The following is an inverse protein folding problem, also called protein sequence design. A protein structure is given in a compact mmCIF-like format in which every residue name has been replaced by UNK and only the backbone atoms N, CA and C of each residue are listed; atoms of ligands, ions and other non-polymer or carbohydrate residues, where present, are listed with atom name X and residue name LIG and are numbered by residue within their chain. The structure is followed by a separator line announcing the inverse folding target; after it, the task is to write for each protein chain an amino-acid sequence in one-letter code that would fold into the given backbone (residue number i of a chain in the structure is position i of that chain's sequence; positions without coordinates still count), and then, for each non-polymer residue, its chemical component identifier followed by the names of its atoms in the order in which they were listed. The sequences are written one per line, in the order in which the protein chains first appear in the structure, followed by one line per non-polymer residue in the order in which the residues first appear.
data_IF_731786396641
#
_entry.id   IF_731786396641
#
_cell.length_a   1.000
_cell.length_b   1.000
_cell.length_c   1.000
_cell.angle_alpha   90.00
_cell.angle_beta   90.00
_cell.angle_gamma   90.00
#
_symmetry.space_group_name_H-M   'P 1'
#
loop_
_entity.id
_entity.type
_entity.pdbx_description
1 polymer ?
#
# COMPACT_ATOMS: atom_id res chain seq x y z
N UNK A 1 22.49 -26.08 -75.36
CA UNK A 1 22.00 -24.61 -75.18
C UNK A 1 21.21 -24.62 -74.15
N UNK A 2 21.84 -25.21 -72.80
CA UNK A 2 22.11 -24.00 -71.97
C UNK A 2 21.21 -22.79 -71.13
N UNK A 3 20.32 -23.44 -70.80
CA UNK A 3 19.76 -22.29 -69.77
C UNK A 3 19.92 -23.07 -68.21
N UNK A 4 21.46 -23.02 -67.35
CA UNK A 4 21.47 -23.38 -66.36
C UNK A 4 21.10 -21.76 -65.63
N UNK A 5 20.32 -22.15 -65.04
CA UNK A 5 19.60 -21.35 -63.59
C UNK A 5 20.93 -20.79 -62.68
N UNK A 6 20.94 -19.42 -63.41
CA UNK A 6 21.65 -18.91 -61.73
C UNK A 6 21.17 -18.51 -60.91
N UNK A 7 21.72 -19.60 -59.61
CA UNK A 7 21.57 -19.39 -58.12
C UNK A 7 23.12 -18.58 -58.18
N UNK A 8 23.02 -17.04 -57.52
CA UNK A 8 24.30 -16.64 -57.37
C UNK A 8 25.01 -17.36 -56.18
N UNK A 9 25.71 -17.57 -55.59
CA UNK A 9 26.41 -18.28 -54.43
C UNK A 9 26.66 -17.00 -53.12
N UNK A 10 26.34 -16.05 -53.85
CA UNK A 10 26.14 -14.43 -52.82
C UNK A 10 24.30 -14.54 -52.06
N UNK A 11 23.53 -15.03 -52.76
CA UNK A 11 22.52 -15.27 -51.78
C UNK A 11 22.20 -16.20 -50.47
N UNK A 12 22.98 -17.60 -50.77
CA UNK A 12 23.27 -18.25 -49.62
C UNK A 12 24.06 -17.59 -48.70
N UNK A 13 25.27 -16.96 -48.81
CA UNK A 13 26.34 -16.24 -47.55
C UNK A 13 25.27 -15.21 -46.88
N UNK A 14 24.56 -14.67 -47.05
CA UNK A 14 23.51 -13.35 -46.32
C UNK A 14 22.18 -14.13 -45.65
N UNK A 15 22.06 -15.30 -46.06
CA UNK A 15 20.75 -16.49 -45.64
C UNK A 15 20.83 -16.58 -44.43
N UNK A 16 22.42 -17.48 -44.31
CA UNK A 16 23.40 -17.69 -42.88
C UNK A 16 23.58 -16.75 -42.12
N UNK A 17 23.87 -15.26 -42.15
CA UNK A 17 24.47 -14.06 -41.63
C UNK A 17 22.55 -13.66 -41.04
N UNK A 18 21.76 -13.72 -41.62
CA UNK A 18 19.90 -13.12 -41.05
C UNK A 18 19.82 -14.04 -40.23
N UNK A 19 20.01 -15.82 -40.69
CA UNK A 19 19.07 -16.61 -39.48
C UNK A 19 20.22 -16.93 -38.02
N UNK A 20 21.57 -16.53 -38.22
CA UNK A 20 22.51 -16.28 -36.73
C UNK A 20 22.03 -15.63 -36.05
N UNK A 21 21.49 -14.23 -36.47
CA UNK A 21 21.50 -12.94 -35.23
C UNK A 21 20.25 -13.15 -34.70
N UNK A 22 18.86 -14.05 -34.74
CA UNK A 22 18.26 -14.54 -34.00
C UNK A 22 18.70 -15.18 -32.72
N UNK A 23 19.74 -16.17 -33.01
CA UNK A 23 19.69 -17.48 -32.78
C UNK A 23 20.93 -16.67 -31.35
N UNK A 24 21.68 -15.48 -31.91
CA UNK A 24 22.55 -15.32 -31.05
C UNK A 24 22.07 -14.23 -29.95
N UNK A 25 20.79 -13.70 -30.38
CA UNK A 25 19.98 -12.93 -29.30
C UNK A 25 19.20 -13.72 -28.21
N UNK A 26 18.88 -14.89 -28.86
CA UNK A 26 18.20 -16.30 -27.77
C UNK A 26 19.00 -16.40 -27.43
N UNK A 27 20.80 -17.10 -27.33
CA UNK A 27 21.15 -17.36 -26.56
C UNK A 27 21.98 -15.88 -25.62
N UNK A 28 21.89 -15.16 -25.92
CA UNK A 28 22.40 -14.05 -25.45
C UNK A 28 21.47 -13.78 -24.17
N UNK A 29 20.03 -13.46 -24.48
CA UNK A 29 18.97 -13.60 -23.57
C UNK A 29 19.02 -14.64 -22.88
N UNK A 30 19.26 -15.59 -22.97
CA UNK A 30 18.94 -16.95 -21.92
C UNK A 30 20.45 -17.22 -21.41
N UNK A 31 21.30 -16.50 -21.88
CA UNK A 31 22.46 -16.07 -20.84
C UNK A 31 22.19 -15.16 -19.91
N UNK A 32 21.65 -14.15 -19.76
CA UNK A 32 21.13 -13.03 -19.02
C UNK A 32 20.37 -13.82 -18.24
N UNK A 33 19.47 -14.21 -18.82
CA UNK A 33 18.14 -15.37 -17.89
C UNK A 33 19.04 -16.22 -16.63
N UNK A 34 19.94 -16.74 -17.05
CA UNK A 34 20.65 -17.63 -16.20
C UNK A 34 21.49 -16.97 -15.09
N UNK A 35 22.34 -15.76 -15.49
CA UNK A 35 23.06 -14.91 -14.54
C UNK A 35 22.43 -14.63 -13.50
N UNK A 36 20.88 -13.79 -14.35
CA UNK A 36 20.13 -13.11 -13.31
C UNK A 36 19.12 -14.05 -12.27
N UNK A 37 19.31 -15.65 -13.01
CA UNK A 37 18.30 -16.26 -11.80
C UNK A 37 19.48 -17.29 -11.13
N UNK A 38 20.27 -17.81 -11.45
CA UNK A 38 21.16 -19.02 -11.00
C UNK A 38 22.52 -17.97 -10.54
N UNK A 39 23.10 -17.37 -11.40
CA UNK A 39 24.71 -16.81 -10.49
C UNK A 39 24.68 -15.75 -9.86
N UNK A 40 24.00 -15.12 -9.83
CA UNK A 40 23.80 -13.24 -9.03
C UNK A 40 23.29 -13.26 -7.80
N UNK A 41 22.05 -14.23 -7.56
CA UNK A 41 21.69 -15.02 -6.58
C UNK A 41 22.52 -15.93 -5.62
N UNK A 42 23.24 -16.11 -6.51
CA UNK A 42 24.36 -17.16 -5.18
C UNK A 42 25.42 -16.09 -5.11
N UNK A 43 25.78 -15.45 -6.07
CA UNK A 43 27.09 -14.82 -6.22
C UNK A 43 26.65 -13.71 -4.44
N UNK A 44 25.83 -13.32 -4.49
CA UNK A 44 25.00 -12.31 -3.53
C UNK A 44 24.81 -13.04 -1.73
N UNK A 45 24.78 -14.06 -2.09
CA UNK A 45 24.31 -15.21 -0.82
C UNK A 45 25.40 -14.90 -0.46
N UNK A 46 26.78 -15.73 -1.12
CA UNK A 46 28.05 -15.77 -0.52
C UNK A 46 28.70 -14.14 -0.13
N UNK A 47 28.41 -13.24 -0.95
CA UNK A 47 28.82 -11.79 -0.01
C UNK A 47 28.36 -11.98 1.22
N UNK A 48 26.81 -12.05 1.11
CA UNK A 48 26.28 -11.45 2.27
C UNK A 48 26.45 -12.54 3.26
N UNK A 49 26.54 -14.07 3.25
CA UNK A 49 27.46 -14.72 4.76
C UNK A 49 28.70 -14.91 4.47
N UNK A 50 29.51 -14.06 4.03
CA UNK A 50 30.96 -13.43 3.91
C UNK A 50 30.86 -12.08 4.52
N UNK A 51 29.97 -11.55 4.99
CA UNK A 51 29.66 -10.36 5.97
C UNK A 51 29.15 -10.87 6.97
N UNK A 52 28.95 -12.38 7.10
CA UNK A 52 28.71 -12.62 8.95
C UNK A 52 26.93 -12.97 8.79
N UNK A 53 26.38 -12.29 7.73
CA UNK A 53 24.53 -13.07 7.77
C UNK A 53 24.47 -14.18 7.70
N UNK A 54 24.03 -14.52 8.50
CA UNK A 54 23.38 -16.22 8.38
C UNK A 54 21.37 -16.16 8.28
N UNK A 55 21.12 -17.52 7.32
CA UNK A 55 19.89 -17.24 6.81
C UNK A 55 19.85 -18.60 6.09
N UNK A 56 18.47 -18.45 5.24
CA UNK A 56 17.94 -20.02 3.98
C UNK A 56 18.96 -19.47 3.39
N UNK A 57 18.82 -20.58 2.57
CA UNK A 57 19.71 -20.67 1.52
C UNK A 57 18.81 -20.40 0.21
N UNK A 58 19.96 -19.70 -1.14
CA UNK A 58 18.94 -19.80 -1.98
C UNK A 58 18.16 -21.13 -2.48
N UNK A 59 17.03 -21.20 -2.42
CA UNK A 59 16.16 -21.99 -4.09
C UNK A 59 16.11 -21.45 -5.27
N UNK A 60 16.16 -22.24 -6.33
CA UNK A 60 16.00 -21.53 -7.77
C UNK A 60 14.97 -21.21 -8.29
N UNK A 61 14.76 -19.59 -8.38
CA UNK A 61 13.48 -19.21 -9.15
C UNK A 61 12.24 -18.21 -7.73
N UNK A 62 12.02 -19.59 -7.21
CA UNK A 62 11.44 -19.83 -5.88
C UNK A 62 11.65 -18.47 -4.24
N UNK A 63 12.73 -19.12 -4.15
CA UNK A 63 13.49 -18.68 -3.25
C UNK A 63 12.63 -19.56 -1.65
N UNK A 64 11.94 -18.34 -0.66
CA UNK A 64 11.26 -19.23 0.87
C UNK A 64 9.52 -18.86 0.43
N UNK A 65 9.69 -18.29 -0.89
CA UNK A 65 8.03 -18.23 -1.27
C UNK A 65 7.12 -19.40 -0.97
N UNK A 66 7.23 -20.38 -1.61
CA UNK A 66 6.46 -21.60 -1.66
C UNK A 66 6.10 -22.12 0.36
N UNK A 67 7.83 -22.20 1.07
CA UNK A 67 7.53 -22.30 2.25
C UNK A 67 7.05 -21.51 3.12
N UNK A 68 6.56 -20.21 2.48
CA UNK A 68 6.07 -18.74 3.39
C UNK A 68 4.36 -19.73 2.79
N UNK A 69 3.75 -19.64 1.90
CA UNK A 69 2.75 -19.82 1.73
C UNK A 69 2.25 -21.20 2.21
N UNK A 70 2.93 -22.01 2.27
CA UNK A 70 2.94 -23.29 2.93
C UNK A 70 2.67 -22.95 4.43
N UNK A 71 3.26 -22.97 5.18
CA UNK A 71 3.31 -22.81 6.95
C UNK A 71 2.34 -21.43 7.34
N UNK A 72 2.35 -20.25 6.35
CA UNK A 72 1.06 -19.55 6.82
C UNK A 72 -0.37 -20.19 6.35
N UNK A 73 -0.50 -21.53 5.91
CA UNK A 73 -1.56 -21.71 5.75
C UNK A 73 -2.21 -22.98 6.51
N UNK A 74 -0.86 -23.56 7.08
CA UNK A 74 -0.95 -24.32 8.05
C UNK A 74 -1.54 -23.51 9.51
N UNK A 75 -0.41 -22.26 9.59
CA UNK A 75 -0.61 -21.21 10.54
C UNK A 75 -2.72 -21.03 11.17
N UNK A 76 -2.88 -20.69 9.61
CA UNK A 76 -4.30 -20.17 9.73
C UNK A 76 -5.46 -21.12 9.62
N UNK A 77 -5.06 -22.48 9.57
CA UNK A 77 -5.66 -23.57 10.05
C UNK A 77 -6.02 -23.65 11.66
N UNK A 78 -5.03 -22.82 12.33
CA UNK A 78 -5.00 -23.33 14.20
C UNK A 78 -5.97 -22.23 14.78
N UNK A 79 -6.55 -22.49 15.65
CA UNK A 79 -7.54 -21.79 16.45
C UNK A 79 -6.16 -20.94 17.07
N UNK A 80 -6.26 -19.58 17.98
CA UNK A 80 -5.44 -18.83 18.44
C UNK A 80 -6.63 -18.33 19.65
N UNK A 81 -5.75 -18.67 20.86
CA UNK A 81 -6.64 -18.42 22.28
C UNK A 81 -6.80 -16.87 21.72
N UNK A 82 -7.81 -16.37 22.57
CA UNK A 82 -8.47 -15.19 22.59
C UNK A 82 -7.83 -14.18 23.63
N UNK A 83 -7.03 -14.57 24.34
CA UNK A 83 -6.02 -14.23 25.26
C UNK A 83 -4.58 -14.42 25.32
N UNK A 84 -4.23 -14.97 23.65
CA UNK A 84 -2.99 -14.80 23.87
C UNK A 84 -2.48 -13.80 22.46
N UNK A 85 -1.52 -12.51 22.89
CA UNK A 85 -0.93 -11.77 21.92
C UNK A 85 0.26 -12.05 21.39
N UNK A 86 1.21 -13.30 21.33
CA UNK A 86 2.32 -14.00 20.71
C UNK A 86 1.30 -13.93 19.29
N UNK A 87 1.27 -12.95 18.53
CA UNK A 87 0.83 -13.32 16.45
C UNK A 87 1.79 -13.31 15.79
N UNK A 88 2.98 -13.13 16.28
CA UNK A 88 4.12 -13.83 15.29
C UNK A 88 4.22 -14.80 14.76
N UNK A 89 3.81 -15.50 15.12
CA UNK A 89 4.23 -17.27 14.80
C UNK A 89 3.02 -17.63 14.00
N UNK A 90 2.10 -16.88 14.22
CA UNK A 90 0.94 -16.75 13.45
C UNK A 90 0.92 -16.49 12.20
N UNK A 91 0.54 -14.57 11.91
CA UNK A 91 1.00 -13.68 11.04
C UNK A 91 1.84 -14.12 10.10
N UNK A 92 3.22 -14.42 10.56
CA UNK A 92 4.96 -14.27 9.64
C UNK A 92 5.53 -15.94 10.37
N UNK A 93 4.94 -17.08 10.09
CA UNK A 93 5.60 -17.84 10.87
C UNK A 93 7.23 -18.44 10.48
N UNK A 94 7.12 -18.48 9.12
CA UNK A 94 8.49 -18.47 8.54
C UNK A 94 9.64 -17.28 8.79
N UNK A 95 9.30 -16.11 8.66
CA UNK A 95 10.09 -15.13 9.31
C UNK A 95 10.34 -14.82 10.99
N UNK A 96 9.54 -15.31 11.51
CA UNK A 96 9.46 -15.86 13.27
C UNK A 96 10.32 -16.58 13.35
N UNK A 97 10.51 -17.81 12.56
CA UNK A 97 11.26 -19.16 12.57
C UNK A 97 12.98 -18.50 12.36
N UNK A 98 12.89 -18.05 11.02
CA UNK A 98 14.49 -17.45 10.93
C UNK A 98 15.26 -16.65 11.36
N UNK A 99 14.42 -15.53 12.07
CA UNK A 99 15.08 -14.89 13.31
C UNK A 99 15.38 -15.65 14.65
N UNK A 100 14.17 -16.90 14.76
CA UNK A 100 14.61 -17.40 16.32
C UNK A 100 16.17 -18.09 15.67
N UNK A 101 16.10 -18.72 14.60
CA UNK A 101 17.71 -19.67 14.44
C UNK A 101 18.40 -18.90 14.33
N UNK A 102 18.50 -17.69 12.95
CA UNK A 102 19.48 -17.14 12.99
C UNK A 102 20.04 -15.61 13.43
N UNK A 103 19.18 -15.65 14.74
CA UNK A 103 19.55 -14.03 15.28
C UNK A 103 18.71 -12.92 14.08
N UNK A 104 18.87 -11.89 15.22
CA UNK A 104 18.04 -10.61 14.76
C UNK A 104 18.66 -9.93 13.28
N UNK A 105 19.34 -10.43 12.88
CA UNK A 105 19.84 -9.89 11.25
C UNK A 105 19.96 -11.38 10.52
N UNK A 106 19.22 -10.98 9.25
CA UNK A 106 19.32 -12.73 9.15
C UNK A 106 18.73 -12.47 7.25
N UNK A 107 19.03 -13.48 6.72
CA UNK A 107 18.87 -13.53 5.07
C UNK A 107 17.27 -14.32 5.01
N UNK A 108 16.73 -13.94 4.23
CA UNK A 108 15.44 -15.07 3.49
C UNK A 108 15.50 -14.29 2.10
N UNK A 109 14.81 -15.38 1.23
CA UNK A 109 14.41 -14.98 -0.67
C UNK A 109 13.23 -14.66 -0.87
N UNK A 110 13.12 -13.71 -1.40
CA UNK A 110 12.14 -13.81 -2.49
C UNK A 110 12.17 -13.78 -3.76
N UNK A 111 11.84 -15.24 -4.26
CA UNK A 111 12.32 -15.72 -5.56
C UNK A 111 14.01 -15.82 -5.82
N UNK A 112 14.59 -14.86 -6.63
CA UNK A 112 16.12 -14.17 -6.93
C UNK A 112 16.66 -13.44 -5.84
N UNK A 113 15.74 -12.24 -5.77
CA UNK A 113 15.76 -11.13 -4.98
C UNK A 113 16.02 -11.91 -2.85
N UNK A 114 17.25 -11.75 -2.79
CA UNK A 114 17.63 -11.75 -1.22
C UNK A 114 17.29 -10.55 -0.31
N UNK A 115 16.46 -10.73 0.52
CA UNK A 115 16.04 -9.87 1.64
C UNK A 115 16.75 -9.91 3.00
N UNK A 116 17.59 -9.39 3.51
CA UNK A 116 17.95 -9.09 4.58
C UNK A 116 16.67 -8.78 5.71
N UNK A 117 16.82 -9.26 6.95
CA UNK A 117 15.79 -8.53 7.67
C UNK A 117 16.49 -7.96 8.70
N UNK A 118 16.32 -7.09 9.72
CA UNK A 118 17.08 -6.86 10.80
C UNK A 118 16.00 -6.41 11.61
N UNK A 119 15.79 -6.74 12.74
CA UNK A 119 14.92 -6.50 13.81
C UNK A 119 15.88 -5.76 15.32
N UNK A 120 16.49 -5.42 15.15
CA UNK A 120 17.79 -4.71 16.13
C UNK A 120 16.83 -3.20 16.38
N UNK A 121 16.39 -2.57 16.95
CA UNK A 121 16.33 -1.45 17.13
C UNK A 121 16.96 -0.15 16.55
N UNK A 122 18.40 -0.47 17.13
CA UNK A 122 19.04 1.08 16.42
C UNK A 122 19.23 0.86 15.35
N UNK A 123 19.71 -0.46 15.01
CA UNK A 123 19.90 -0.65 13.28
C UNK A 123 18.37 -0.68 12.33
N UNK A 124 17.26 -0.74 12.98
CA UNK A 124 16.36 -0.37 12.33
C UNK A 124 16.17 1.10 12.52
N UNK A 125 16.20 1.53 13.14
CA UNK A 125 16.73 3.43 13.32
C UNK A 125 17.51 3.73 12.42
N UNK A 126 18.66 3.32 12.32
CA UNK A 126 19.01 4.14 11.28
C UNK A 126 19.00 3.70 9.85
N UNK A 127 18.52 2.18 9.31
CA UNK A 127 17.64 1.88 8.25
C UNK A 127 17.03 3.30 8.25
N UNK A 128 15.80 3.26 8.78
CA UNK A 128 14.79 4.18 8.66
C UNK A 128 15.21 5.41 8.85
N UNK A 129 15.62 6.00 8.83
CA UNK A 129 16.16 7.42 9.70
C UNK A 129 17.18 7.93 7.84
N UNK A 130 17.83 6.90 6.89
CA UNK A 130 18.10 6.84 5.94
C UNK A 130 19.18 8.12 6.06
N UNK A 131 19.89 9.09 6.47
CA UNK A 131 20.64 9.76 6.97
C UNK A 131 21.46 10.01 5.41
N UNK A 132 22.07 9.09 4.75
CA UNK A 132 23.03 8.86 3.87
C UNK A 132 22.66 8.83 2.53
N UNK A 133 21.11 8.45 2.36
CA UNK A 133 20.67 8.46 0.87
C UNK A 133 20.68 6.56 0.87
N UNK A 134 21.57 6.20 1.52
CA UNK A 134 22.10 4.54 0.92
C UNK A 134 20.84 3.79 0.66
N UNK A 135 19.61 3.54 1.24
CA UNK A 135 18.35 2.68 1.43
C UNK A 135 17.43 3.56 0.36
N UNK A 136 17.45 2.81 -0.14
CA UNK A 136 16.27 3.16 -1.55
C UNK A 136 15.15 2.58 -1.05
N UNK A 137 13.78 2.75 -1.07
CA UNK A 137 12.54 1.95 -1.24
C UNK A 137 12.59 1.09 -2.42
N UNK A 138 11.97 -0.49 -1.85
CA UNK A 138 11.85 -1.14 -2.66
C UNK A 138 10.62 -0.62 -3.87
N UNK A 139 11.63 -1.04 -5.01
CA UNK A 139 10.69 -0.58 -6.68
C UNK A 139 10.40 -1.60 -6.88
N UNK A 140 8.64 -2.44 -6.64
CA UNK A 140 7.79 -3.12 -6.82
C UNK A 140 7.53 -2.81 -8.24
N UNK A 141 7.90 -2.38 -9.05
CA UNK A 141 7.25 -1.73 -10.42
C UNK A 141 5.82 -2.09 -11.19
N UNK A 142 5.95 -3.07 -11.01
CA UNK A 142 4.26 -4.50 -10.81
C UNK A 142 3.00 -3.81 -9.51
N UNK A 143 3.84 -3.63 -8.69
CA UNK A 143 2.77 -3.44 -7.13
C UNK A 143 2.43 -1.91 -6.90
N UNK A 144 3.72 -1.24 -7.80
CA UNK A 144 3.37 0.11 -7.15
C UNK A 144 2.70 0.71 -8.11
N UNK A 145 2.36 -0.02 -9.98
CA UNK A 145 1.75 0.41 -11.13
C UNK A 145 0.19 0.02 -10.43
N UNK A 146 -0.05 -1.44 -9.53
CA UNK A 146 -1.25 -1.37 -9.48
C UNK A 146 -2.38 -1.44 -8.49
N UNK A 147 -1.59 -1.11 -6.94
CA UNK A 147 -2.02 -0.56 -6.03
C UNK A 147 -2.41 1.00 -5.47
N UNK A 148 -1.20 2.59 -6.02
CA UNK A 148 -1.07 3.22 -6.27
C UNK A 148 0.27 3.68 -6.42
N UNK A 149 0.41 4.50 -6.93
CA UNK A 149 1.95 5.33 -6.90
C UNK A 149 1.86 6.66 -5.96
N UNK A 150 2.32 7.81 -6.38
CA UNK A 150 2.29 9.05 -5.22
C UNK A 150 3.63 8.90 -4.39
N UNK A 151 3.51 9.41 -3.38
CA UNK A 151 4.55 9.86 -2.08
C UNK A 151 5.41 8.56 -1.23
N UNK A 152 3.87 7.72 -1.39
CA UNK A 152 4.48 6.39 -0.57
C UNK A 152 5.58 5.68 -1.62
N UNK A 153 6.00 5.65 -2.94
CA UNK A 153 6.88 5.41 -3.70
C UNK A 153 7.59 5.81 -4.70
N UNK A 154 7.54 7.41 -4.32
CA UNK A 154 8.66 8.62 -4.88
C UNK A 154 9.50 8.21 -4.09
N UNK A 155 10.31 9.02 -4.98
CA UNK A 155 12.09 9.28 -4.01
C UNK A 155 12.69 10.31 -4.46
N UNK A 156 13.98 10.92 -4.12
CA UNK A 156 14.43 11.94 -4.19
C UNK A 156 13.89 13.03 -4.43
N UNK A 157 14.12 13.91 -5.34
CA UNK A 157 13.69 15.32 -5.63
C UNK A 157 12.30 15.41 -5.84
N UNK A 158 11.61 14.41 -6.43
CA UNK A 158 10.10 13.85 -6.97
C UNK A 158 9.53 13.80 -5.34
N UNK A 159 9.67 13.10 -4.34
CA UNK A 159 9.20 12.61 -2.94
C UNK A 159 9.31 14.17 -2.33
N UNK A 160 10.51 15.00 -2.43
CA UNK A 160 10.51 16.32 -1.95
C UNK A 160 9.18 16.99 -2.37
N UNK A 161 9.57 17.23 -3.58
CA UNK A 161 8.31 18.26 -4.02
C UNK A 161 7.01 17.68 -4.02
N UNK A 162 6.91 16.51 -3.84
CA UNK A 162 5.27 16.00 -3.83
C UNK A 162 5.28 16.38 -2.16
N UNK A 163 5.89 15.81 -1.09
CA UNK A 163 5.51 16.02 0.65
C UNK A 163 5.85 17.61 0.96
N UNK A 164 6.29 18.63 -0.36
CA UNK A 164 6.03 20.12 0.14
C UNK A 164 4.73 20.24 -0.15
N UNK A 165 4.29 20.14 -0.95
CA UNK A 165 2.94 20.50 -1.55
C UNK A 165 1.28 19.46 -0.40
N UNK A 166 2.23 18.40 -0.31
CA UNK A 166 0.83 17.51 0.52
C UNK A 166 1.29 17.85 2.33
N UNK A 167 2.14 18.08 2.90
CA UNK A 167 2.13 18.06 4.13
C UNK A 167 1.22 19.26 5.12
N UNK A 168 1.08 20.28 4.13
CA UNK A 168 -0.06 21.80 5.02
C UNK A 168 -1.03 20.88 4.73
N UNK A 169 -1.93 19.73 3.85
CA UNK A 169 -2.93 19.22 4.60
C UNK A 169 -3.44 18.57 5.56
N UNK A 170 -2.06 18.18 6.05
CA UNK A 170 -1.80 17.58 7.67
C UNK A 170 -1.36 18.24 8.82
N UNK A 171 -1.77 19.63 8.89
CA UNK A 171 -1.01 20.58 9.63
C UNK A 171 -2.33 20.56 10.84
N UNK A 172 -2.05 20.72 12.34
CA UNK A 172 -2.93 20.95 13.41
C UNK A 172 -4.01 21.98 12.81
N UNK A 173 -3.98 22.99 12.43
CA UNK A 173 -4.93 23.96 11.86
C UNK A 173 -6.00 23.47 11.03
N UNK A 174 -5.38 22.24 9.85
CA UNK A 174 -6.47 22.06 8.93
C UNK A 174 -7.07 20.28 9.33
N UNK A 175 -6.55 19.66 10.21
CA UNK A 175 -6.73 18.63 11.06
C UNK A 175 -7.97 19.46 11.63
N UNK A 176 -7.93 20.73 12.53
CA UNK A 176 -9.11 21.07 13.23
C UNK A 176 -10.07 21.04 12.53
N UNK A 177 -10.44 21.66 11.65
CA UNK A 177 -11.24 21.79 10.51
C UNK A 177 -11.70 20.79 9.62
N UNK A 178 -11.65 19.36 10.01
CA UNK A 178 -12.08 18.59 10.13
C UNK A 178 -13.13 17.38 10.95
N UNK A 179 -12.81 18.37 11.84
CA UNK A 179 -13.78 17.77 13.35
C UNK A 179 -14.84 17.60 13.02
N UNK A 180 -15.59 18.64 12.36
CA UNK A 180 -17.25 18.43 12.17
C UNK A 180 -17.36 16.98 11.32
N UNK A 181 -16.40 16.90 10.08
CA UNK A 181 -16.88 15.33 9.02
C UNK A 181 -16.78 14.54 10.27
N UNK A 182 -15.67 14.27 11.02
CA UNK A 182 -15.46 13.02 11.65
C UNK A 182 -16.19 13.23 13.10
N UNK A 183 -16.79 13.76 13.16
CA UNK A 183 -17.66 13.81 14.31
C UNK A 183 -19.70 12.97 13.84
N UNK A 184 -19.62 13.74 12.66
CA UNK A 184 -21.05 13.23 11.81
C UNK A 184 -20.80 11.57 11.16
N UNK A 185 -19.40 11.61 11.22
CA UNK A 185 -19.18 10.28 10.41
C UNK A 185 -19.77 8.83 11.69
N UNK A 186 -19.33 9.47 13.16
CA UNK A 186 -19.69 9.08 14.16
C UNK A 186 -20.73 8.95 14.46
N UNK A 187 -21.44 9.83 14.51
CA UNK A 187 -22.75 10.43 14.68
C UNK A 187 -23.65 9.15 13.78
N UNK A 188 -23.32 9.38 12.63
CA UNK A 188 -23.89 8.24 11.93
C UNK A 188 -24.01 6.73 11.78
N UNK A 189 -22.97 6.51 12.42
CA UNK A 189 -22.65 4.89 12.89
C UNK A 189 -23.06 4.60 13.68
N UNK A 190 -22.96 5.63 14.68
CA UNK A 190 -23.83 5.14 16.16
C UNK A 190 -25.06 5.03 15.80
N UNK A 191 -25.73 6.25 15.33
CA UNK A 191 -27.30 5.95 14.73
C UNK A 191 -27.87 4.91 14.16
N UNK A 192 -27.06 4.60 13.65
CA UNK A 192 -27.54 3.18 12.40
C UNK A 192 -27.57 1.63 13.40
N UNK A 193 -25.99 1.97 14.61
CA UNK A 193 -26.34 0.55 15.50
C UNK A 193 -27.35 0.84 16.42
N UNK A 194 -27.56 1.99 16.39
CA UNK A 194 -28.99 2.16 17.64
C UNK A 194 -30.06 1.87 17.11
N UNK A 195 -30.21 2.09 15.46
CA UNK A 195 -31.36 1.68 14.83
C UNK A 195 -31.34 -0.15 14.62
N UNK A 196 -30.57 -0.45 14.94
CA UNK A 196 -30.58 -1.90 14.60
C UNK A 196 -30.69 -2.59 15.76
N UNK A 197 -30.95 -1.95 16.68
CA UNK A 197 -30.91 -2.57 18.29
C UNK A 197 -32.44 -4.00 18.22
N UNK A 198 -32.59 -4.80 18.85
CA UNK A 198 -33.18 -5.81 18.63
C UNK A 198 -34.51 -5.31 19.96
N UNK A 199 -35.50 -5.50 19.99
CA UNK A 199 -36.76 -5.81 20.98
C UNK A 199 -35.61 -5.66 22.44
N UNK A 200 -35.14 -6.54 22.45
CA UNK A 200 -33.82 -6.97 23.66
C UNK A 200 -32.91 -5.69 24.33
N UNK A 201 -32.71 -4.92 23.14
CA UNK A 201 -31.83 -3.77 23.23
C UNK A 201 -30.62 -4.55 23.02
N UNK A 202 -30.60 -5.61 22.27
CA UNK A 202 -28.81 -6.22 21.70
C UNK A 202 -28.67 -5.94 19.91
N UNK A 203 -28.03 -6.19 19.59
CA UNK A 203 -27.42 -6.76 17.90
C UNK A 203 -26.13 -7.15 17.89
N UNK A 204 -26.15 -8.18 16.99
CA UNK A 204 -24.77 -8.79 16.67
C UNK A 204 -24.28 -8.08 15.86
N UNK A 205 -23.14 -8.09 15.65
CA UNK A 205 -22.64 -6.97 14.26
C UNK A 205 -21.12 -7.55 13.90
N UNK A 206 -20.71 -7.74 12.69
CA UNK A 206 -19.27 -7.60 12.68
C UNK A 206 -18.54 -6.37 11.96
N UNK A 207 -18.08 -5.80 12.92
CA UNK A 207 -17.35 -4.56 12.94
C UNK A 207 -16.33 -4.23 11.83
N UNK A 208 -15.97 -5.09 11.26
CA UNK A 208 -14.73 -5.18 10.42
C UNK A 208 -15.32 -4.25 8.99
N UNK A 209 -16.75 -4.44 8.40
CA UNK A 209 -17.35 -4.24 7.17
C UNK A 209 -17.66 -2.39 7.85
N UNK A 210 -18.30 -2.57 8.71
CA UNK A 210 -18.55 -0.98 9.52
C UNK A 210 -17.73 0.05 9.92
N UNK A 211 -16.49 -0.48 9.90
CA UNK A 211 -15.22 0.17 10.22
C UNK A 211 -14.88 0.98 8.89
N UNK A 212 -14.55 -0.40 8.04
CA UNK A 212 -14.15 0.02 6.55
C UNK A 212 -15.33 1.02 5.72
N UNK A 213 -16.38 1.18 6.24
CA UNK A 213 -17.39 1.97 5.79
C UNK A 213 -17.12 3.35 6.46
N UNK A 214 -17.26 3.59 8.01
CA UNK A 214 -16.56 4.66 8.53
C UNK A 214 -15.70 5.41 8.32
N UNK A 215 -14.47 4.20 8.07
CA UNK A 215 -13.06 5.61 7.53
C UNK A 215 -13.23 5.66 6.29
N UNK A 216 -14.00 5.49 4.71
CA UNK A 216 -13.72 4.98 3.29
C UNK A 216 -14.76 6.94 3.96
N UNK A 217 -16.12 7.11 4.50
CA UNK A 217 -16.38 8.13 5.01
C UNK A 217 -15.84 9.36 5.31
N UNK A 218 -15.56 9.22 6.47
CA UNK A 218 -14.07 10.24 6.86
C UNK A 218 -13.17 10.67 5.55
N UNK A 219 -12.20 9.53 5.10
CA UNK A 219 -11.45 10.21 3.69
C UNK A 219 -12.41 11.04 2.98
N UNK A 220 -13.46 10.32 2.60
CA UNK A 220 -14.32 11.48 1.62
C UNK A 220 -14.34 12.85 1.73
N UNK A 221 -15.20 13.10 2.90
CA UNK A 221 -15.38 13.96 3.29
C UNK A 221 -14.28 14.88 3.74
N UNK A 222 -12.98 14.49 4.43
CA UNK A 222 -12.06 15.52 4.97
C UNK A 222 -11.04 15.71 3.76
N UNK A 223 -10.32 14.79 3.15
CA UNK A 223 -9.11 14.55 2.22
C UNK A 223 -9.83 15.26 0.74
N UNK A 224 -10.98 14.77 0.09
CA UNK A 224 -11.56 14.89 -0.95
C UNK A 224 -12.94 16.21 -1.08
N UNK A 225 -13.36 16.34 -0.05
CA UNK A 225 -14.35 17.02 -0.15
C UNK A 225 -15.72 16.54 -1.10
N UNK A 226 -15.94 15.13 -1.14
CA UNK A 226 -16.87 14.21 -1.97
C UNK A 226 -18.01 13.37 -0.56
N UNK A 227 -19.22 12.69 -1.40
CA UNK A 227 -19.43 12.14 -0.48
C UNK A 227 -19.37 10.44 -0.69
N UNK A 228 -19.28 9.56 0.20
CA UNK A 228 -19.52 8.52 0.62
C UNK A 228 -19.35 6.93 -0.67
N UNK A 229 -20.55 7.75 -1.63
CA UNK A 229 -20.84 6.98 -2.75
C UNK A 229 -19.25 6.40 -3.37
N UNK A 230 -19.20 7.57 -3.65
CA UNK A 230 -17.71 7.68 -4.73
C UNK A 230 -16.64 7.22 -4.44
N UNK A 231 -16.39 7.16 -3.06
CA UNK A 231 -15.14 6.88 -2.16
C UNK A 231 -15.44 5.14 -1.95
N UNK A 232 -16.51 4.54 -1.48
CA UNK A 232 -16.97 3.60 -1.14
C UNK A 232 -17.15 2.93 -2.32
N UNK A 233 -17.15 2.97 -3.84
CA UNK A 233 -16.40 2.36 -4.95
C UNK A 233 -15.34 2.24 -5.28
N UNK A 234 -14.23 3.46 -4.94
CA UNK A 234 -13.26 3.00 -4.98
C UNK A 234 -12.28 2.15 -3.98
N UNK A 235 -12.97 1.87 -3.07
CA UNK A 235 -12.36 1.36 -1.65
C UNK A 235 -12.53 0.24 -1.92
N UNK A 236 -13.67 -0.43 -2.51
CA UNK A 236 -14.31 -1.93 -3.02
C UNK A 236 -13.32 -2.25 -4.14
N UNK A 237 -12.97 -1.29 -5.02
CA UNK A 237 -12.13 -1.66 -6.25
C UNK A 237 -10.87 -1.82 -5.97
N UNK A 238 -10.31 -1.37 -4.81
CA UNK A 238 -8.87 -1.66 -4.53
C UNK A 238 -8.67 -2.47 -3.54
N UNK A 239 -9.96 -2.96 -2.26
CA UNK A 239 -9.93 -3.91 -1.93
C UNK A 239 -9.61 -5.51 -2.86
N UNK A 240 -10.88 -5.40 -3.90
CA UNK A 240 -10.69 -6.98 -5.43
C UNK A 240 -9.54 -6.71 -5.79
N UNK A 241 -8.73 -5.05 -5.84
CA UNK A 241 -7.14 -5.55 -6.28
C UNK A 241 -6.28 -6.05 -5.67
N UNK A 242 -6.07 -5.53 -4.76
CA UNK A 242 -5.29 -6.18 -3.21
C UNK A 242 -5.50 -7.91 -2.98
N UNK A 243 -6.73 -8.17 -2.73
CA UNK A 243 -6.75 -9.45 -2.83
C UNK A 243 -6.25 -10.37 -3.86
N UNK A 244 -6.44 -10.03 -5.18
CA UNK A 244 -6.32 -10.63 -6.83
C UNK A 244 -4.69 -10.36 -6.76
N UNK A 245 -4.51 -9.12 -6.39
CA UNK A 245 -2.59 -8.95 -6.29
C UNK A 245 -1.77 -9.82 -5.36
N UNK A 246 -2.38 -10.12 -4.09
CA UNK A 246 -1.90 -10.82 -3.08
C UNK A 246 -2.56 -12.68 -3.44
N UNK A 247 -3.24 -12.89 -3.95
CA UNK A 247 -3.43 -14.36 -4.52
C UNK A 247 -2.71 -14.51 -5.47
N UNK A 248 -1.64 -14.24 -6.30
CA UNK A 248 -0.89 -14.35 -7.31
C UNK A 248 0.70 -13.49 -7.26
N UNK A 249 0.99 -13.26 -5.60
CA UNK A 249 2.14 -13.12 -5.35
C UNK A 249 3.49 -13.70 -5.68
N UNK A 250 3.48 -15.51 -5.86
CA UNK A 250 4.46 -15.99 -6.52
C UNK A 250 4.38 -15.18 -8.13
N UNK A 251 3.48 -15.07 -8.59
CA UNK A 251 3.89 -14.81 -9.99
C UNK A 251 4.29 -13.78 -10.50
N UNK A 252 4.13 -12.68 -9.71
CA UNK A 252 4.98 -11.38 -9.85
C UNK A 252 6.42 -11.43 -9.81
N UNK A 253 7.10 -12.18 -9.50
CA UNK A 253 8.39 -13.09 -9.23
C UNK A 253 8.67 -13.23 -10.64
N UNK A 254 7.99 -13.31 -11.67
CA UNK A 254 8.25 -13.55 -12.77
C UNK A 254 8.14 -12.90 -13.86
N UNK A 255 9.39 -12.68 -14.47
CA UNK A 255 9.24 -11.09 -15.31
C UNK A 255 8.00 -11.28 -16.70
N UNK A 256 7.86 -10.01 -16.43
CA UNK A 256 6.61 -9.90 -17.30
C UNK A 256 4.98 -10.94 -17.28
N UNK A 257 5.03 -11.21 -15.83
CA UNK A 257 3.66 -11.98 -15.97
C UNK A 257 2.68 -10.93 -15.60
N UNK A 258 2.80 -9.65 -15.23
CA UNK A 258 1.62 -8.66 -15.42
C UNK A 258 1.17 -8.16 -16.56
N UNK A 259 2.16 -8.10 -17.52
CA UNK A 259 1.61 -7.76 -19.20
C UNK A 259 1.35 -9.00 -19.81
N UNK A 260 0.96 -10.35 -19.11
CA UNK A 260 0.33 -11.41 -19.56
C UNK A 260 -1.09 -11.09 -19.81
N UNK A 261 -2.16 -11.08 -21.10
CA UNK A 261 -3.56 -10.88 -21.15
C UNK A 261 -4.09 -11.81 -20.39
N UNK A 262 -3.88 -12.50 -19.16
CA UNK A 262 -4.58 -13.12 -18.12
C UNK A 262 -5.88 -12.48 -17.58
N UNK A 263 -6.97 -13.41 -17.54
CA UNK A 263 -8.22 -13.11 -17.08
C UNK A 263 -7.88 -12.20 -15.73
N UNK A 264 -7.42 -12.47 -15.12
CA UNK A 264 -6.72 -11.49 -13.52
C UNK A 264 -6.11 -10.57 -13.78
N UNK A 265 -4.99 -10.40 -14.77
CA UNK A 265 -4.11 -8.54 -15.11
C UNK A 265 -5.19 -7.98 -15.82
N UNK A 266 -6.03 -8.78 -16.65
CA UNK A 266 -6.93 -7.75 -17.61
C UNK A 266 -8.40 -7.21 -16.36
N UNK A 267 -8.91 -8.27 -15.63
CA UNK A 267 -9.70 -7.38 -14.61
C UNK A 267 -8.42 -6.07 -13.69
N UNK A 268 -7.27 -6.58 -13.09
CA UNK A 268 -7.25 -5.61 -12.69
C UNK A 268 -6.44 -4.07 -12.98
N UNK A 269 -6.39 -4.28 -14.82
CA UNK A 269 -6.57 -3.09 -15.62
C UNK A 269 -7.92 -2.51 -15.93
N UNK A 270 -8.85 -3.36 -15.78
CA UNK A 270 -9.91 -2.44 -15.46
C UNK A 270 -10.29 -2.24 -14.77
N UNK A 271 -10.13 -2.73 -13.43
CA UNK A 271 -10.23 -1.88 -12.12
C UNK A 271 -9.27 -0.73 -11.85
N UNK A 272 -8.38 -0.77 -12.37
CA UNK A 272 -7.01 0.63 -12.32
C UNK A 272 -8.06 1.54 -12.94
N UNK A 273 -8.20 1.11 -14.18
CA UNK A 273 -9.31 2.48 -15.11
C UNK A 273 -10.28 3.00 -14.31
N UNK A 274 -11.36 2.30 -14.00
CA UNK A 274 -12.09 2.43 -13.64
C UNK A 274 -12.30 3.18 -12.32
N UNK A 275 -11.23 3.13 -11.22
CA UNK A 275 -10.64 4.08 -10.08
C UNK A 275 -9.81 5.51 -10.98
N UNK A 276 -9.40 5.43 -12.49
CA UNK A 276 -9.11 6.66 -12.71
C UNK A 276 -10.02 7.40 -13.38
N UNK A 277 -10.92 7.28 -13.81
CA UNK A 277 -12.28 7.45 -14.48
C UNK A 277 -12.98 8.40 -12.91
N UNK A 278 -13.11 7.47 -12.04
CA UNK A 278 -13.87 8.14 -10.74
C UNK A 278 -13.26 9.45 -10.36
N UNK A 279 -11.72 9.46 -10.13
CA UNK A 279 -11.07 10.00 -9.52
C UNK A 279 -10.77 11.18 -10.42
N UNK A 280 -10.93 11.23 -12.10
CA UNK A 280 -10.63 12.18 -12.80
C UNK A 280 -11.73 12.83 -12.77
N UNK A 281 -12.78 12.24 -12.77
CA UNK A 281 -14.69 13.31 -12.79
C UNK A 281 -14.85 14.04 -11.03
N UNK A 282 -14.00 13.30 -10.41
CA UNK A 282 -13.96 14.19 -9.32
C UNK A 282 -12.76 14.82 -9.03
N UNK A 283 -11.85 14.87 -9.79
CA UNK A 283 -10.89 15.98 -9.82
C UNK A 283 -11.89 17.54 -10.92
N UNK A 284 -11.96 16.99 -11.73
CA UNK A 284 -12.54 17.57 -12.94
C UNK A 284 -13.87 18.68 -12.10
N UNK A 285 -14.80 18.27 -11.38
CA UNK A 285 -15.80 18.98 -10.43
C UNK A 285 -14.98 20.02 -9.56
N UNK A 286 -14.30 19.28 -9.24
CA UNK A 286 -13.11 19.96 -8.35
C UNK A 286 -12.99 21.34 -8.38
N UNK A 287 -12.15 21.08 -9.51
CA UNK A 287 -11.60 22.10 -10.89
C UNK A 287 -12.44 23.24 -11.16
N UNK A 288 -13.68 22.76 -11.49
CA UNK A 288 -15.04 23.65 -11.89
C UNK A 288 -15.47 24.69 -10.71
N UNK A 289 -15.48 23.99 -9.75
CA UNK A 289 -16.00 24.58 -8.47
C UNK A 289 -15.16 25.80 -8.18
N UNK A 290 -13.72 25.50 -8.05
CA UNK A 290 -12.52 25.98 -7.90
C UNK A 290 -12.72 27.06 -8.99
N UNK A 291 -12.61 27.59 -10.11
CA UNK A 291 -13.15 28.42 -11.07
C UNK A 291 -13.99 29.68 -11.08
N UNK A 292 -15.54 28.80 -10.00
CA UNK A 292 -16.44 29.01 -9.35
C UNK A 292 -16.49 30.15 -8.79
N UNK A 293 -15.14 29.96 -7.69
CA UNK A 293 -14.94 30.92 -6.30
C UNK A 293 -15.33 30.47 -5.47
N UNK A 294 -15.41 28.73 -5.32
CA UNK A 294 -15.87 28.36 -3.92
C UNK A 294 -15.10 28.03 -3.18
N UNK A 295 -14.78 28.09 -1.92
CA UNK A 295 -13.66 28.15 -0.68
C UNK A 295 -13.35 27.03 -0.83
N UNK A 296 -12.63 26.18 -1.66
CA UNK A 296 -12.29 24.54 -2.00
C UNK A 296 -10.58 24.69 -1.33
N UNK A 297 -9.88 25.07 -1.04
CA UNK A 297 -8.81 25.24 -0.41
C UNK A 297 -8.39 24.24 1.07
N UNK A 298 -9.02 23.97 1.55
CA UNK A 298 -8.92 23.32 3.15
C UNK A 298 -8.84 22.07 3.11
N UNK A 299 -9.11 21.59 1.92
CA UNK A 299 -8.87 19.63 1.91
C UNK A 299 -7.51 19.71 1.32
N UNK A 300 -7.07 17.81 1.07
CA UNK A 300 -6.02 17.33 0.62
C UNK A 300 -6.07 17.90 -1.15
N UNK A 301 -7.36 17.74 -1.53
CA UNK A 301 -7.25 17.54 -2.87
C UNK A 301 -7.53 19.19 -3.13
N UNK A 302 -8.29 19.66 -2.84
CA UNK A 302 -8.06 21.53 -3.05
C UNK A 302 -6.32 21.97 -3.00
N UNK A 303 -5.52 21.52 -2.07
CA UNK A 303 -4.22 21.61 -2.19
C UNK A 303 -3.42 21.51 -3.18
N UNK A 304 -3.39 19.95 -3.44
CA UNK A 304 -3.32 19.35 -4.63
C UNK A 304 -3.48 20.75 -6.16
N UNK A 305 -4.44 20.65 -5.93
CA UNK A 305 -5.10 21.49 -7.03
C UNK A 305 -4.89 23.11 -7.45
N UNK A 306 -4.37 23.59 -6.29
CA UNK A 306 -4.20 24.47 -6.23
C UNK A 306 -2.37 24.75 -6.45
N UNK A 307 -1.94 24.13 -5.83
CA UNK A 307 -0.70 23.76 -6.90
C UNK A 307 -0.16 23.82 -8.13
N UNK A 308 -1.20 22.86 -9.08
CA UNK A 308 -1.34 22.86 -10.70
C UNK A 308 -1.30 24.19 -10.82
N UNK A 309 -2.08 25.23 -10.09
CA UNK A 309 -2.66 26.48 -10.69
C UNK A 309 -1.60 27.46 -10.22
N UNK A 310 -0.44 27.24 -9.72
CA UNK A 310 0.85 28.09 -9.36
C UNK A 310 1.86 28.38 -10.70
N UNK A 311 1.98 27.68 -11.50
CA UNK A 311 3.09 27.98 -12.45
C UNK A 311 2.75 27.23 -13.72
N UNK A 312 3.04 27.15 -14.71
CA UNK A 312 3.01 26.60 -15.77
C UNK A 312 4.16 27.96 -16.53
N UNK A 313 5.10 26.74 -17.64
CA UNK A 313 6.07 27.44 -18.00
C UNK A 313 5.53 27.75 -19.78
N UNK A 314 6.84 28.20 -20.09
CA UNK A 314 6.13 28.51 -21.54
C UNK A 314 5.67 27.80 -22.55
N UNK A 315 6.17 26.12 -22.16
CA UNK A 315 5.60 24.65 -22.79
C UNK A 315 4.95 24.18 -22.26
N UNK A 316 3.76 24.93 -21.27
CA UNK A 316 2.60 23.87 -20.75
C UNK A 316 3.12 23.52 -19.61
N UNK A 317 3.75 23.07 -19.14
CA UNK A 317 4.51 22.00 -17.82
C UNK A 317 4.53 23.17 -17.11
N UNK A 318 3.65 22.27 -15.70
CA UNK A 318 3.80 22.76 -14.41
C UNK A 318 5.16 22.81 -13.56
N UNK A 319 5.52 23.95 -13.59
CA UNK A 319 7.59 24.29 -13.36
C UNK A 319 6.85 23.95 -11.82
N UNK A 320 6.50 23.89 -10.80
CA UNK A 320 5.94 24.05 -9.04
C UNK A 320 5.06 23.15 -8.56
N UNK A 321 4.17 22.82 -9.65
CA UNK A 321 2.91 21.98 -9.22
C UNK A 321 3.05 20.35 -9.71
N UNK A 322 2.04 19.63 -9.19
CA UNK A 322 1.33 18.43 -9.72
C UNK A 322 0.93 18.10 -10.93
N UNK A 323 1.48 17.28 -11.73
CA UNK A 323 0.75 16.72 -12.82
C UNK A 323 -1.09 16.68 -13.02
N UNK A 324 -1.56 16.49 -13.79
CA UNK A 324 -3.17 15.75 -13.16
C UNK A 324 -3.26 14.34 -12.80
N UNK A 325 -2.05 13.39 -13.78
CA UNK A 325 -1.76 12.06 -13.23
C UNK A 325 -1.16 11.81 -11.71
N UNK A 326 -0.62 12.85 -11.99
CA UNK A 326 0.20 12.96 -10.45
C UNK A 326 -0.42 13.04 -9.12
N UNK A 327 -1.67 14.21 -9.74
CA UNK A 327 -2.93 14.29 -8.58
C UNK A 327 -3.70 12.80 -8.44
N UNK A 328 -4.36 12.14 -9.45
CA UNK A 328 -4.86 11.21 -9.40
C UNK A 328 -4.09 9.47 -8.73
N UNK A 329 -2.72 9.52 -8.80
CA UNK A 329 -2.01 9.19 -8.11
C UNK A 329 -2.12 8.95 -6.67
N UNK A 330 -1.51 10.55 -6.50
CA UNK A 330 -1.70 10.91 -5.02
C UNK A 330 -2.89 10.67 -4.59
N UNK A 331 -4.44 10.63 -5.28
CA UNK A 331 -5.66 10.39 -4.86
C UNK A 331 -5.97 8.76 -4.62
N UNK A 332 -5.26 8.11 -5.56
CA UNK A 332 -5.41 6.41 -5.09
C UNK A 332 -4.35 5.95 -3.99
N UNK A 333 -3.19 6.30 -3.38
CA UNK A 333 -2.72 6.42 -2.49
C UNK A 333 -3.31 6.58 -1.12
N UNK A 334 -4.12 7.91 -1.09
CA UNK A 334 -4.69 8.61 0.32
C UNK A 334 -5.95 7.80 0.22
N UNK A 335 -6.73 7.64 -0.97
CA UNK A 335 -7.71 6.48 -0.20
C UNK A 335 -7.54 5.02 0.43
N UNK A 336 -6.50 4.21 -0.54
CA UNK A 336 -6.00 3.22 -0.08
C UNK A 336 -5.58 3.27 1.70
N UNK A 337 -4.57 3.75 1.84
CA UNK A 337 -3.99 4.52 2.78
C UNK A 337 -4.53 4.92 4.20
N UNK A 338 -5.80 5.66 3.96
CA UNK A 338 -6.69 6.25 4.96
C UNK A 338 -7.92 5.33 5.45
N UNK A 339 -7.79 4.44 4.69
CA UNK A 339 -9.11 3.80 5.10
C UNK A 339 -8.56 2.56 5.28
N UNK A 340 -7.47 1.51 4.55
CA UNK A 340 -7.68 0.41 5.34
C UNK A 340 -6.94 -0.25 6.52
N UNK A 341 -6.16 0.82 6.72
CA UNK A 341 -5.11 0.86 8.24
C UNK A 341 -5.77 1.35 8.85
N UNK A 342 -6.34 2.52 9.38
CA UNK A 342 -7.56 3.18 10.15
C UNK A 342 -8.75 1.81 10.81
N UNK A 343 -9.41 1.10 9.69
CA UNK A 343 -10.66 0.12 9.94
C UNK A 343 -9.60 -1.11 10.67
N UNK A 344 -8.41 -1.63 10.00
CA UNK A 344 -8.26 -3.12 10.78
C UNK A 344 -7.36 -1.85 12.26
N UNK A 345 -6.86 -0.79 12.53
CA UNK A 345 -6.85 -0.81 13.96
C UNK A 345 -8.06 -0.73 14.77
N UNK A 346 -9.10 0.21 14.26
CA UNK A 346 -10.76 0.50 15.09
C UNK A 346 -11.16 -1.28 15.22
N UNK A 347 -10.61 -2.18 14.19
CA UNK A 347 -11.75 -2.81 14.17
C UNK A 347 -10.73 -3.84 15.70
N UNK A 348 -9.25 -4.09 15.49
CA UNK A 348 -8.67 -5.19 16.28
C UNK A 348 -8.80 -4.13 18.02
N UNK A 349 -9.04 -2.82 17.80
CA UNK A 349 -9.40 -1.90 18.95
C UNK A 349 -10.61 -2.59 19.73
N UNK A 350 -11.59 -2.63 18.94
CA UNK A 350 -12.65 -3.26 19.21
C UNK A 350 -12.79 -4.44 20.03
N UNK A 351 -11.74 -5.67 18.88
CA UNK A 351 -11.76 -6.81 19.44
C UNK A 351 -11.07 -7.23 21.07
N UNK A 352 -10.03 -6.39 21.34
CA UNK A 352 -9.19 -6.40 22.35
C UNK A 352 -10.25 -5.44 23.75
N UNK A 353 -10.81 -4.55 23.12
CA UNK A 353 -12.17 -4.25 24.62
C UNK A 353 -13.00 -4.88 24.67
N UNK A 354 -13.35 -5.55 23.73
CA UNK A 354 -14.45 -7.00 24.14
C UNK A 354 -13.75 -7.96 25.20
N UNK A 355 -12.07 -8.01 24.66
CA UNK A 355 -11.66 -9.31 25.54
C UNK A 355 -11.20 -8.39 27.01
N UNK A 356 -11.26 -7.30 27.42
CA UNK A 356 -10.45 -6.23 28.32
C UNK A 356 -11.83 -5.14 28.76
N UNK A 357 -12.74 -6.18 29.36
CA UNK A 357 -14.22 -4.77 29.44
C UNK A 357 -13.64 -4.11 31.01
N UNK A 358 -12.75 -4.29 31.76
CA UNK A 358 -12.25 -3.30 32.12
C UNK A 358 -11.30 -2.47 31.89
N UNK A 359 -11.15 -2.26 30.50
CA UNK A 359 -10.02 -0.84 29.85
C UNK A 359 -11.31 -0.11 29.01
N UNK A 360 -12.82 -0.94 28.74
CA UNK A 360 -13.68 -0.69 28.21
C UNK A 360 -13.82 0.65 29.39
N UNK A 361 -14.69 0.07 30.49
CA UNK A 361 -15.04 0.56 31.68
C UNK A 361 -14.19 2.26 31.44
N UNK A 362 -12.54 2.00 31.90
CA UNK A 362 -11.95 3.15 31.92
C UNK A 362 -11.94 4.20 31.47
N UNK A 363 -11.96 3.45 29.70
CA UNK A 363 -12.22 4.60 28.59
C UNK A 363 -13.32 5.57 29.00
N UNK A 364 -14.23 4.93 29.24
CA UNK A 364 -15.83 5.49 29.41
C UNK A 364 -15.66 6.41 30.46
N UNK A 365 -15.40 5.86 31.53
CA UNK A 365 -15.26 6.81 33.13
C UNK A 365 -14.57 8.20 32.72
N UNK A 366 -13.18 8.19 31.86
CA UNK A 366 -12.90 8.55 31.33
C UNK A 366 -13.33 9.99 30.28
N UNK A 367 -14.07 9.60 29.35
CA UNK A 367 -14.98 10.44 28.30
C UNK A 367 -15.98 11.03 29.40
N UNK A 368 -16.54 10.54 30.43
CA UNK A 368 -17.70 11.30 30.79
C UNK A 368 -17.70 11.84 31.81
N UNK A 369 -16.07 11.34 32.44
CA UNK A 369 -15.66 12.40 33.52
C UNK A 369 -15.42 14.28 32.94
N UNK A 370 -14.54 14.05 31.99
CA UNK A 370 -14.17 14.86 30.99
C UNK A 370 -15.00 15.70 30.22
N UNK A 371 -16.21 15.54 30.00
CA UNK A 371 -16.79 15.74 28.76
C UNK A 371 -18.11 15.70 29.12
N UNK A 372 -19.03 14.74 29.88
CA UNK A 372 -20.21 14.33 30.39
C UNK A 372 -20.47 14.15 28.66
N UNK A 373 -22.03 14.31 28.56
CA UNK A 373 -23.00 14.57 27.20
C UNK A 373 -22.52 15.34 26.45
N UNK A 374 -21.36 16.51 26.14
CA UNK A 374 -21.01 17.64 25.42
C UNK A 374 -20.54 17.54 24.66
N UNK A 375 -20.43 18.51 23.24
CA UNK A 375 -19.08 17.75 22.26
C UNK A 375 -17.80 17.88 22.26
N UNK A 376 -17.00 17.25 22.04
CA UNK A 376 -15.62 16.97 22.14
C UNK A 376 -15.07 18.03 20.84
N UNK A 377 -14.37 18.89 21.35
CA UNK A 377 -13.03 20.11 20.86
C UNK A 377 -11.81 19.71 20.35
N UNK A 378 -11.39 19.68 18.92
CA UNK A 378 -10.21 19.31 18.39
C UNK A 378 -9.04 19.61 19.99
N UNK A 379 -8.98 20.51 20.76
CA UNK A 379 -8.44 20.94 21.83
C UNK A 379 -8.13 19.79 22.89
N UNK A 380 -9.43 19.31 23.50
CA UNK A 380 -10.17 18.07 24.35
C UNK A 380 -9.17 16.90 24.03
N UNK A 381 -8.71 16.76 23.06
CA UNK A 381 -8.47 15.05 22.33
C UNK A 381 -7.31 14.67 23.32
N UNK A 382 -6.04 15.91 23.54
CA UNK A 382 -4.83 15.54 24.36
C UNK A 382 -5.00 15.62 25.62
N UNK A 383 -6.24 15.60 26.08
CA UNK A 383 -6.81 15.12 27.85
C UNK A 383 -7.17 13.62 27.97
N UNK A 384 -7.71 12.64 26.88
CA UNK A 384 -8.23 11.53 26.58
C UNK A 384 -6.67 10.70 26.78
N UNK A 385 -5.59 10.28 28.23
CA UNK A 385 -4.66 9.60 28.54
C UNK A 385 -5.20 8.10 28.02
N UNK A 386 -6.31 7.37 28.74
CA UNK A 386 -6.47 6.37 28.34
C UNK A 386 -6.97 5.63 27.15
N UNK A 387 -7.84 6.69 26.75
CA UNK A 387 -8.29 6.49 25.08
C UNK A 387 -6.84 6.02 24.21
N UNK A 388 -6.20 7.13 24.41
CA UNK A 388 -4.25 7.35 23.55
C UNK A 388 -3.52 5.93 24.13
N UNK A 389 -3.57 5.62 25.27
CA UNK A 389 -2.86 4.26 25.71
C UNK A 389 -3.48 3.29 25.02
N UNK A 390 -4.82 2.75 24.82
CA UNK A 390 -5.61 1.66 24.34
C UNK A 390 -5.08 1.79 22.89
N UNK A 391 -5.00 2.83 21.58
CA UNK A 391 -4.91 2.74 20.51
C UNK A 391 -3.35 2.12 20.29
N UNK A 392 -2.49 2.51 21.43
CA UNK A 392 -1.02 2.43 21.46
C UNK A 392 -0.85 1.73 21.27
N UNK A 393 -1.46 0.49 22.26
CA UNK A 393 -1.34 -0.66 23.00
C UNK A 393 -1.55 -1.48 21.64
N UNK A 394 -2.81 -1.16 21.02
CA UNK A 394 -3.64 -2.25 19.98
C UNK A 394 -2.38 -1.79 18.49
N UNK A 395 -1.56 -1.11 18.16
CA UNK A 395 -0.89 -0.65 17.27
C UNK A 395 0.66 -1.30 17.40
#
# INVERSE_FOLDING_TARGET
MVLRALISPALVQWSFLLCGSPGFVLLWQAAKLIDRLWWHPRRLERALRAQGLRGTSYRFLVGDVIDYERRSKEERSRSMSLRCHNIAPLVAPLLHDIIREHGKACISWFGPYPKVTISDPEQTKEVMSNKFGHFEKLKFPALSRLLAGGVATYEGEQWVKHRRILNPAFHPEKIKLMMPAFSTCCQELVSRWTQSLGSDGTYEVDVCPEFQRLTGDVISRTAFGSNYAEGARIFQLQSEQTARLLARVKKIIIPGYLSLPTKNNRRMSEINNEIESILLNLIRTRMQAMQEGENTKNDLLGLMLESNMRGTDENGQCISGMTIDEVVEECKLFYFAGTETTSILLTWTMVILSMHPEWQDRAREEVLGLFGKNKIDYEDFGRLKTATMILYEVL
#
